data_IF_042687086609
#
_entry.id   IF_042687086609
#
_cell.length_a   1.000
_cell.length_b   1.000
_cell.length_c   1.000
_cell.angle_alpha   90.00
_cell.angle_beta   90.00
_cell.angle_gamma   90.00
#
_symmetry.space_group_name_H-M   'P 1'
#
loop_
_entity.id
_entity.type
_entity.pdbx_description
1 polymer ?
#
# COMPACT_ATOMS: atom_id res chain seq x y z
N UNK A 1 -28.61 -21.23 33.35
CA UNK A 1 -28.67 -22.67 31.72
C UNK A 1 -28.31 -21.81 30.65
N UNK A 2 -27.88 -21.75 29.84
CA UNK A 2 -27.63 -21.09 28.76
C UNK A 2 -28.46 -21.27 27.44
N UNK A 3 -29.37 -20.70 27.33
CA UNK A 3 -29.90 -21.22 25.53
C UNK A 3 -29.30 -20.30 24.85
N UNK A 4 -28.23 -21.12 23.67
CA UNK A 4 -27.62 -20.89 22.75
C UNK A 4 -28.30 -21.06 21.64
N UNK A 5 -28.95 -20.04 21.03
CA UNK A 5 -28.62 -20.39 19.06
C UNK A 5 -29.23 -21.33 17.91
N UNK A 6 -30.39 -20.46 17.57
CA UNK A 6 -30.86 -20.95 16.05
C UNK A 6 -29.78 -20.13 15.23
N UNK A 7 -28.87 -20.87 14.95
CA UNK A 7 -28.15 -20.65 13.69
C UNK A 7 -28.71 -20.93 12.20
N UNK A 8 -29.51 -19.58 11.27
CA UNK A 8 -29.38 -19.84 10.64
C UNK A 8 -28.75 -20.84 8.91
N UNK A 9 -28.77 -22.10 8.78
CA UNK A 9 -27.62 -22.56 8.01
C UNK A 9 -27.98 -21.38 6.91
N UNK A 10 -27.65 -20.75 6.04
CA UNK A 10 -27.20 -21.11 4.60
C UNK A 10 -26.91 -21.79 4.16
N UNK A 11 -27.46 -22.50 2.98
CA UNK A 11 -26.55 -23.36 1.98
C UNK A 11 -26.18 -22.88 0.81
N UNK A 12 -24.65 -22.97 0.85
CA UNK A 12 -24.07 -22.88 -0.42
C UNK A 12 -24.11 -23.36 -1.93
N UNK A 13 -24.29 -23.12 -2.77
CA UNK A 13 -24.73 -23.52 -4.41
C UNK A 13 -23.10 -23.63 -4.91
N UNK A 14 -23.03 -25.02 -5.40
CA UNK A 14 -21.90 -24.62 -7.11
C UNK A 14 -20.90 -23.59 -7.21
N UNK A 15 -19.81 -23.28 -6.92
CA UNK A 15 -19.05 -22.38 -7.24
C UNK A 15 -18.96 -21.39 -5.85
N UNK A 16 -20.07 -21.95 -4.90
CA UNK A 16 -19.92 -20.98 -3.92
C UNK A 16 -18.90 -21.21 -2.47
N UNK A 17 -18.92 -19.95 -1.96
CA UNK A 17 -17.75 -20.18 -0.79
C UNK A 17 -17.96 -20.84 0.60
N UNK A 18 -17.18 -21.50 1.34
CA UNK A 18 -17.76 -22.63 2.34
C UNK A 18 -16.51 -22.62 3.77
N UNK A 19 -16.97 -22.57 4.75
CA UNK A 19 -15.88 -22.64 5.74
C UNK A 19 -16.50 -23.66 6.58
N UNK A 20 -15.74 -23.99 7.80
CA UNK A 20 -16.25 -25.09 8.66
C UNK A 20 -17.23 -24.92 9.42
N UNK A 21 -18.06 -25.51 9.02
CA UNK A 21 -19.49 -25.60 9.93
C UNK A 21 -20.81 -25.30 8.51
N UNK A 22 -20.26 -24.59 7.37
CA UNK A 22 -21.37 -24.93 6.01
C UNK A 22 -21.47 -25.61 5.67
N UNK A 23 -22.43 -25.96 5.80
CA UNK A 23 -22.75 -26.97 4.74
C UNK A 23 -23.21 -26.92 3.43
N UNK A 24 -22.38 -27.44 1.75
CA UNK A 24 -23.11 -26.94 0.60
C UNK A 24 -24.12 -27.97 0.61
N UNK A 25 -24.91 -27.53 -0.65
CA UNK A 25 -26.10 -28.19 -1.14
C UNK A 25 -26.42 -29.86 -1.32
N UNK A 26 -26.82 -30.62 -0.93
CA UNK A 26 -26.78 -32.10 -0.86
C UNK A 26 -25.99 -32.61 -2.13
N UNK A 27 -25.34 -33.47 -2.11
CA UNK A 27 -24.17 -33.78 -3.38
C UNK A 27 -22.85 -32.77 -3.44
N UNK A 28 -22.16 -32.22 -2.28
CA UNK A 28 -21.47 -31.45 -2.54
C UNK A 28 -20.85 -30.86 -1.06
N UNK A 29 -18.93 -31.32 -1.57
CA UNK A 29 -18.49 -31.55 -0.58
C UNK A 29 -17.62 -29.46 -0.59
N UNK A 30 -16.93 -29.26 0.89
CA UNK A 30 -16.28 -28.04 1.25
C UNK A 30 -14.75 -28.60 1.08
N UNK A 31 -14.42 -28.04 -0.23
CA UNK A 31 -12.95 -28.19 -0.48
C UNK A 31 -12.19 -27.11 -0.95
N UNK A 32 -11.03 -26.16 0.25
CA UNK A 32 -10.46 -25.24 0.36
C UNK A 32 -11.74 -24.23 0.27
N UNK A 33 -12.37 -24.10 0.91
CA UNK A 33 -13.10 -22.86 0.69
C UNK A 33 -14.07 -22.65 -0.55
N UNK A 34 -14.18 -23.83 -1.20
CA UNK A 34 -15.20 -23.95 -2.40
C UNK A 34 -15.89 -25.09 -2.47
N UNK A 35 -17.57 -24.81 -2.97
CA UNK A 35 -18.37 -25.98 -2.49
C UNK A 35 -18.25 -26.84 -4.51
N UNK A 36 -17.82 -27.69 -4.35
CA UNK A 36 -17.35 -28.86 -5.06
C UNK A 36 -18.49 -30.20 -5.46
N UNK A 37 -18.37 -30.71 -6.33
CA UNK A 37 -19.27 -32.39 -6.56
C UNK A 37 -18.55 -32.96 -5.40
N UNK A 38 -18.81 -33.86 -4.75
CA UNK A 38 -18.49 -35.05 -4.22
C UNK A 38 -18.47 -36.25 -5.46
N UNK A 39 -16.98 -35.97 -5.85
CA UNK A 39 -16.51 -37.18 -6.84
C UNK A 39 -17.59 -37.27 -7.92
N UNK A 40 -16.90 -37.28 -9.14
CA UNK A 40 -17.21 -38.34 -10.17
C UNK A 40 -15.83 -38.54 -10.68
N UNK A 41 -15.32 -40.08 -10.02
CA UNK A 41 -13.86 -40.39 -10.83
C UNK A 41 -14.39 -40.63 -12.16
N UNK A 42 -13.21 -39.78 -12.95
CA UNK A 42 -12.57 -39.94 -14.26
C UNK A 42 -11.27 -39.98 -14.46
N UNK A 43 -10.54 -40.98 -14.49
CA UNK A 43 -9.28 -41.07 -15.15
C UNK A 43 -8.55 -40.45 -15.96
N UNK A 44 -7.60 -39.95 -15.65
CA UNK A 44 -6.76 -38.96 -16.62
C UNK A 44 -5.48 -39.58 -15.87
N UNK A 45 -5.21 -40.74 -17.18
CA UNK A 45 -3.56 -41.29 -16.87
C UNK A 45 -2.84 -40.43 -17.87
N UNK A 46 -1.45 -39.85 -17.98
CA UNK A 46 -0.89 -39.65 -18.43
C UNK A 46 0.61 -40.13 -18.02
N UNK A 47 1.34 -40.64 -17.88
CA UNK A 47 2.43 -41.43 -18.32
C UNK A 47 3.58 -41.03 -19.54
N UNK A 48 4.43 -39.78 -19.34
CA UNK A 48 5.16 -39.69 -20.30
C UNK A 48 6.51 -39.37 -19.52
N UNK A 49 7.28 -39.66 -19.87
CA UNK A 49 8.93 -39.72 -19.67
C UNK A 49 9.29 -38.97 -20.93
N UNK A 50 10.05 -37.98 -20.45
CA UNK A 50 11.40 -37.67 -21.28
C UNK A 50 12.49 -36.83 -20.44
N UNK A 51 13.56 -37.48 -19.92
CA UNK A 51 14.97 -36.77 -19.91
C UNK A 51 15.45 -36.44 -21.14
N UNK A 52 15.80 -35.43 -21.43
CA UNK A 52 17.15 -35.38 -22.45
C UNK A 52 18.24 -34.23 -21.90
N UNK A 53 19.34 -35.08 -21.07
CA UNK A 53 20.64 -33.91 -21.36
C UNK A 53 21.37 -33.60 -22.17
N UNK A 54 21.96 -31.78 -22.17
CA UNK A 54 22.34 -30.99 -23.18
C UNK A 54 23.06 -30.22 -23.18
N UNK A 55 24.39 -30.41 -22.48
CA UNK A 55 25.30 -29.44 -21.95
C UNK A 55 26.53 -28.76 -23.40
N UNK A 56 26.53 -27.90 -23.20
CA UNK A 56 27.89 -26.91 -23.90
C UNK A 56 27.76 -25.79 -23.95
N UNK A 57 28.64 -25.41 -22.99
CA UNK A 57 30.25 -24.28 -23.50
C UNK A 57 29.59 -23.23 -24.56
N UNK A 58 30.09 -21.65 -23.92
CA UNK A 58 30.03 -20.66 -24.92
C UNK A 58 30.73 -19.21 -24.04
N UNK A 59 32.29 -20.08 -23.66
CA UNK A 59 33.21 -18.45 -22.96
C UNK A 59 33.37 -16.99 -24.05
N UNK A 60 33.78 -16.78 -23.44
CA UNK A 60 35.11 -15.02 -23.47
C UNK A 60 34.52 -13.77 -23.45
N UNK A 61 35.14 -13.08 -22.49
CA UNK A 61 36.03 -11.50 -22.83
C UNK A 61 35.13 -10.88 -21.82
N UNK A 62 36.01 -9.52 -20.90
CA UNK A 62 37.49 -9.79 -20.96
C UNK A 62 37.87 -8.22 -20.56
N UNK A 63 38.39 -7.79 -19.69
CA UNK A 63 39.28 -6.47 -19.89
C UNK A 63 39.06 -5.61 -18.41
N UNK A 64 39.87 -5.57 -17.60
CA UNK A 64 40.59 -4.61 -16.98
C UNK A 64 40.80 -3.23 -17.11
N UNK A 65 40.65 -2.38 -16.29
CA UNK A 65 41.26 -0.90 -16.47
C UNK A 65 41.44 -0.09 -14.92
N UNK A 66 42.92 -0.25 -14.55
CA UNK A 66 43.07 0.93 -13.60
C UNK A 66 43.56 1.95 -14.31
N UNK A 67 42.74 2.99 -13.24
CA UNK A 67 43.77 4.12 -13.95
C UNK A 67 43.79 5.16 -12.73
N UNK A 68 44.89 5.44 -12.33
CA UNK A 68 45.37 6.34 -11.39
C UNK A 68 46.01 7.45 -12.43
N UNK A 69 45.66 9.07 -11.61
CA UNK A 69 46.13 9.87 -12.23
C UNK A 69 45.72 11.27 -11.33
N UNK A 70 47.55 11.47 -10.04
CA UNK A 70 47.37 12.29 -9.48
C UNK A 70 47.49 13.65 -10.55
N UNK A 71 47.42 15.14 -9.65
CA UNK A 71 48.48 16.43 -9.11
C UNK A 71 47.69 17.52 -9.33
N UNK A 72 47.84 17.73 -7.93
CA UNK A 72 48.34 19.42 -7.71
C UNK A 72 47.55 20.32 -8.53
N UNK A 73 47.47 21.68 -7.46
CA UNK A 73 47.52 22.81 -7.08
C UNK A 73 47.83 23.63 -7.94
N UNK A 74 46.93 24.79 -8.11
CA UNK A 74 47.68 26.34 -8.54
C UNK A 74 46.92 27.26 -7.15
N UNK A 75 47.93 27.50 -6.51
CA UNK A 75 47.76 28.91 -5.57
C UNK A 75 47.34 30.14 -6.51
N UNK A 76 46.45 30.96 -6.09
CA UNK A 76 46.41 32.35 -5.86
C UNK A 76 45.97 33.12 -5.11
N UNK A 77 47.16 33.86 -4.68
CA UNK A 77 47.19 34.64 -3.57
C UNK A 77 45.91 35.91 -3.71
N UNK A 78 45.26 36.71 -3.13
CA UNK A 78 44.57 37.71 -2.96
C UNK A 78 43.66 38.32 -1.67
N UNK A 79 44.37 39.23 -0.84
CA UNK A 79 44.02 39.82 0.31
C UNK A 79 42.95 41.11 0.25
N UNK A 80 42.12 40.96 1.02
CA UNK A 80 41.20 42.29 1.29
C UNK A 80 40.28 42.04 2.50
N UNK A 81 40.56 42.66 3.44
CA UNK A 81 40.17 43.10 4.67
C UNK A 81 39.08 44.02 4.62
N UNK A 82 37.74 43.49 4.90
CA UNK A 82 36.96 44.60 5.92
C UNK A 82 36.13 44.08 7.20
N UNK A 83 35.97 44.69 8.11
CA UNK A 83 35.57 44.47 9.41
C UNK A 83 34.03 45.12 9.48
N UNK A 84 33.44 43.97 10.68
CA UNK A 84 31.98 44.20 10.88
C UNK A 84 31.50 42.97 11.72
N UNK A 85 31.43 42.79 12.97
CA UNK A 85 30.67 43.27 13.64
C UNK A 85 29.51 41.50 14.13
N UNK A 86 29.63 40.67 14.62
CA UNK A 86 29.59 39.88 15.84
C UNK A 86 27.63 39.55 16.00
N UNK A 87 27.13 38.90 15.92
CA UNK A 87 26.57 38.19 16.82
C UNK A 87 26.59 36.58 16.85
N UNK A 88 27.02 36.26 18.22
CA UNK A 88 27.53 34.95 18.62
C UNK A 88 26.26 33.71 18.78
N UNK A 89 26.42 32.71 18.26
CA UNK A 89 25.84 31.46 18.70
C UNK A 89 26.28 30.08 18.40
N UNK A 90 27.25 29.73 18.92
CA UNK A 90 27.85 28.33 18.87
C UNK A 90 28.32 27.67 18.16
N UNK A 91 29.11 27.28 17.27
CA UNK A 91 29.58 26.87 16.37
C UNK A 91 30.67 26.07 17.86
N UNK A 92 30.78 24.90 18.76
CA UNK A 92 31.61 24.28 18.89
C UNK A 92 32.07 23.71 17.72
N UNK A 93 32.69 23.96 16.83
CA UNK A 93 33.16 23.13 15.51
C UNK A 93 34.53 22.95 16.55
N UNK A 94 34.61 21.83 17.23
CA UNK A 94 36.16 20.87 17.56
C UNK A 94 36.67 20.61 16.65
N UNK A 95 37.57 21.39 15.69
CA UNK A 95 38.92 20.94 15.09
C UNK A 95 39.48 19.82 15.52
N UNK A 96 38.86 18.54 14.74
CA UNK A 96 38.76 17.29 15.09
C UNK A 96 38.34 16.63 13.84
N UNK A 97 39.06 16.06 12.88
CA UNK A 97 38.44 15.28 12.19
C UNK A 97 37.27 14.63 11.80
N UNK A 98 36.32 14.93 11.89
CA UNK A 98 34.87 14.47 12.85
C UNK A 98 33.52 14.92 11.98
N UNK A 99 32.94 14.21 11.73
CA UNK A 99 31.54 13.99 11.14
C UNK A 99 31.06 15.41 10.96
N UNK A 100 31.05 16.36 10.20
CA UNK A 100 30.58 17.48 9.59
C UNK A 100 29.07 17.27 9.18
N UNK A 101 27.61 17.54 10.29
CA UNK A 101 26.42 17.72 9.71
C UNK A 101 26.47 18.77 8.62
N UNK A 102 25.43 18.33 7.68
CA UNK A 102 25.11 19.33 6.45
C UNK A 102 26.38 19.42 5.11
N UNK A 103 27.42 18.14 5.53
CA UNK A 103 28.20 18.47 4.47
C UNK A 103 27.92 17.39 2.99
N UNK A 104 26.78 16.78 3.31
CA UNK A 104 26.22 16.12 2.10
C UNK A 104 26.80 14.03 2.03
N UNK A 105 27.56 14.35 3.58
CA UNK A 105 28.31 12.88 3.51
C UNK A 105 27.68 12.47 4.77
N UNK A 106 27.78 11.31 5.21
CA UNK A 106 27.57 10.32 6.17
C UNK A 106 28.60 10.10 6.87
N UNK A 107 29.12 10.40 8.08
CA UNK A 107 30.49 10.10 8.55
C UNK A 107 29.96 9.43 9.79
N UNK A 108 30.50 8.60 10.68
CA UNK A 108 30.17 8.21 12.00
C UNK A 108 30.32 9.25 12.85
N UNK A 109 29.80 9.69 13.78
CA UNK A 109 28.85 8.89 14.01
C UNK A 109 27.07 9.46 13.41
N UNK A 110 27.03 9.53 12.51
CA UNK A 110 26.02 10.47 11.66
C UNK A 110 24.86 9.07 11.32
N UNK A 111 23.77 9.80 11.55
CA UNK A 111 22.60 8.39 11.15
C UNK A 111 22.31 8.85 9.69
N UNK A 112 22.21 10.85 9.36
CA UNK A 112 21.83 11.00 7.88
C UNK A 112 22.57 12.16 8.06
N UNK A 113 22.66 13.12 6.77
CA UNK A 113 22.83 14.25 6.15
C UNK A 113 22.40 14.87 5.44
N UNK A 114 21.72 15.96 5.92
CA UNK A 114 20.90 16.60 4.88
C UNK A 114 19.77 16.05 3.75
N UNK A 115 20.11 15.70 2.83
CA UNK A 115 18.93 14.93 2.31
C UNK A 115 19.64 13.26 1.61
N UNK A 116 20.73 13.09 2.22
CA UNK A 116 20.98 12.05 2.40
C UNK A 116 20.87 11.02 4.07
N UNK A 117 19.51 10.84 3.57
CA UNK A 117 19.04 10.02 4.69
C UNK A 117 19.43 8.28 4.93
N UNK A 118 20.25 7.81 4.31
CA UNK A 118 20.88 6.85 4.36
C UNK A 118 20.39 5.30 3.44
N UNK A 119 19.22 5.98 2.93
CA UNK A 119 18.52 5.31 2.28
C UNK A 119 16.94 5.32 2.72
N UNK A 120 17.06 5.62 3.91
CA UNK A 120 15.68 5.22 4.86
C UNK A 120 14.83 6.63 4.13
N UNK A 121 13.65 6.06 3.92
CA UNK A 121 12.77 6.90 3.84
C UNK A 121 11.39 6.45 4.68
N UNK A 122 10.22 7.32 4.36
CA UNK A 122 8.84 7.51 5.61
C UNK A 122 8.50 5.81 5.90
N UNK A 123 8.27 4.74 4.51
CA UNK A 123 7.99 3.79 4.23
C UNK A 123 8.73 2.78 5.04
N UNK A 124 10.29 3.52 4.93
CA UNK A 124 11.33 2.22 5.99
C UNK A 124 11.09 2.42 7.48
N UNK A 125 10.72 3.44 7.78
CA UNK A 125 10.52 3.74 9.20
C UNK A 125 9.38 3.50 9.82
N UNK A 126 7.90 2.71 8.92
CA UNK A 126 6.60 2.22 9.23
C UNK A 126 5.55 3.43 8.95
N UNK A 127 6.21 4.34 8.42
CA UNK A 127 5.31 5.35 7.99
C UNK A 127 4.38 5.20 6.60
N UNK A 128 3.06 5.43 6.40
CA UNK A 128 2.63 5.36 4.78
C UNK A 128 3.20 6.37 3.99
N UNK A 129 2.71 7.69 4.50
CA UNK A 129 3.30 8.69 3.26
C UNK A 129 4.42 9.68 4.06
N UNK A 130 4.94 10.58 3.54
CA UNK A 130 5.26 11.81 3.53
C UNK A 130 6.75 12.04 2.95
N UNK A 131 7.45 12.78 4.09
CA UNK A 131 8.68 13.15 3.70
C UNK A 131 9.78 13.16 4.50
N UNK A 132 10.37 12.41 4.74
CA UNK A 132 11.58 12.14 5.97
C UNK A 132 12.22 13.16 5.61
N UNK A 133 13.23 13.51 7.20
CA UNK A 133 13.78 15.04 7.08
C UNK A 133 15.35 14.24 7.85
N UNK A 134 16.25 14.64 7.79
CA UNK A 134 17.27 14.49 9.06
C UNK A 134 17.66 15.51 9.59
N UNK A 135 17.56 15.14 10.95
CA UNK A 135 17.69 15.91 11.91
C UNK A 135 18.64 16.82 12.02
N UNK A 136 18.73 18.34 12.47
CA UNK A 136 19.52 18.93 12.09
C UNK A 136 20.86 19.25 13.26
N UNK A 137 21.07 18.03 14.08
CA UNK A 137 21.95 17.73 14.49
C UNK A 137 22.96 16.05 13.95
N UNK A 138 22.00 15.96 12.87
CA UNK A 138 22.81 14.40 12.28
C UNK A 138 22.89 13.28 12.94
N UNK A 139 22.39 12.98 14.43
CA UNK A 139 22.34 12.03 14.95
C UNK A 139 20.55 11.31 15.19
N UNK A 140 20.24 11.75 14.31
CA UNK A 140 18.56 11.15 14.05
C UNK A 140 17.70 11.59 12.98
N UNK A 141 16.79 10.49 12.57
CA UNK A 141 15.86 10.83 11.43
C UNK A 141 14.27 12.24 11.69
N UNK A 142 14.20 13.08 11.54
CA UNK A 142 13.48 13.91 11.93
C UNK A 142 12.00 12.99 10.89
N UNK A 143 11.38 12.61 11.51
CA UNK A 143 9.78 11.81 10.87
C UNK A 143 8.75 12.66 11.18
N UNK A 144 9.02 14.19 11.64
CA UNK A 144 7.71 14.81 11.81
C UNK A 144 7.20 15.09 10.40
N UNK A 145 8.01 15.23 9.47
CA UNK A 145 7.20 15.31 8.09
C UNK A 145 6.71 14.05 7.47
N UNK A 146 6.90 12.82 8.57
CA UNK A 146 6.22 11.44 7.69
C UNK A 146 4.72 11.60 8.36
N UNK A 147 3.73 10.94 7.61
CA UNK A 147 2.27 11.05 8.31
C UNK A 147 2.56 9.14 8.23
N UNK A 148 1.84 9.04 8.85
CA UNK A 148 0.97 7.81 8.91
C UNK A 148 -0.40 8.84 8.58
N UNK A 149 -0.55 8.61 6.83
CA UNK A 149 -2.13 8.70 6.20
C UNK A 149 -2.60 7.74 6.79
N UNK A 150 -3.65 7.52 8.07
CA UNK A 150 -4.23 6.70 8.46
C UNK A 150 -5.05 6.43 7.09
N UNK A 151 -4.56 4.90 6.69
CA UNK A 151 -5.13 4.24 5.94
C UNK A 151 -6.44 4.93 5.94
N UNK A 152 -7.32 5.47 4.98
CA UNK A 152 -8.60 6.46 5.57
C UNK A 152 -9.11 5.41 6.76
N UNK A 153 -9.31 6.18 7.82
CA UNK A 153 -9.14 5.65 9.12
C UNK A 153 -10.18 4.14 9.00
N UNK A 154 -9.74 3.04 9.07
CA UNK A 154 -10.38 1.75 9.49
C UNK A 154 -12.14 1.58 9.63
N UNK A 155 -12.63 1.73 8.20
CA UNK A 155 -13.64 2.73 8.06
C UNK A 155 -14.36 2.65 6.37
N UNK A 156 -16.08 2.38 6.54
CA UNK A 156 -16.05 1.86 5.08
C UNK A 156 -16.25 3.42 4.23
N UNK A 157 -15.90 2.89 3.18
CA UNK A 157 -15.13 4.23 1.93
C UNK A 157 -13.65 4.85 2.04
N UNK A 158 -13.14 4.19 2.70
CA UNK A 158 -11.37 4.63 2.73
C UNK A 158 -10.89 4.17 1.62
N UNK A 159 -9.74 4.67 1.03
CA UNK A 159 -8.90 4.52 -0.18
C UNK A 159 -8.44 3.30 0.36
N UNK A 160 -8.01 2.49 -0.26
CA UNK A 160 -7.25 1.00 -0.49
C UNK A 160 -6.93 0.41 -1.52
N UNK A 161 -5.94 -0.50 -1.57
CA UNK A 161 -5.12 -1.23 -2.46
C UNK A 161 -5.81 -2.33 -2.81
N UNK A 162 -5.81 -3.15 -1.57
CA UNK A 162 -6.12 -4.62 -1.75
C UNK A 162 -7.58 -4.42 -0.60
N UNK A 163 -8.02 -5.89 -0.42
CA UNK A 163 -8.80 -6.30 0.75
C UNK A 163 -8.48 -6.30 2.17
N UNK A 164 -6.81 -6.66 2.41
CA UNK A 164 -6.30 -6.43 3.45
C UNK A 164 -5.87 -4.94 3.91
N UNK A 165 -6.37 -4.08 3.29
CA UNK A 165 -6.33 -2.92 3.52
C UNK A 165 -7.75 -2.44 4.35
N UNK A 166 -8.79 -3.27 4.43
CA UNK A 166 -10.32 -2.51 4.96
C UNK A 166 -10.51 -3.96 6.06
N UNK A 167 -9.83 -3.89 7.32
CA UNK A 167 -9.98 -4.60 8.45
C UNK A 167 -11.49 -4.10 8.61
N UNK A 168 -12.29 -5.79 9.50
CA UNK A 168 -13.63 -5.49 9.28
C UNK A 168 -14.30 -4.86 8.12
N UNK A 169 -14.01 -5.19 7.33
CA UNK A 169 -14.85 -5.02 5.90
C UNK A 169 -14.70 -6.21 4.96
N UNK A 170 -15.39 -6.00 3.73
CA UNK A 170 -15.57 -7.32 2.62
C UNK A 170 -14.68 -7.20 2.12
N UNK A 171 -13.71 -5.53 1.76
CA UNK A 171 -12.58 -5.66 0.18
C UNK A 171 -12.87 -4.33 -0.19
N UNK A 172 -11.68 -4.19 -1.05
CA UNK A 172 -11.46 -3.07 -1.32
C UNK A 172 -12.18 -2.88 -2.96
N UNK A 173 -13.22 -2.19 -3.05
CA UNK A 173 -14.17 -1.67 -4.50
C UNK A 173 -13.32 -0.89 -5.14
N UNK A 174 -13.12 -1.24 -6.53
CA UNK A 174 -12.58 -0.50 -7.78
C UNK A 174 -13.40 -0.37 -8.70
N UNK A 175 -14.21 1.08 -9.58
CA UNK A 175 -14.67 1.11 -10.50
C UNK A 175 -14.06 0.96 -11.75
N UNK A 176 -13.67 0.47 -12.44
CA UNK A 176 -12.71 0.59 -13.64
C UNK A 176 -13.74 0.54 -14.55
N UNK A 177 -13.94 2.34 -15.57
CA UNK A 177 -14.91 2.14 -16.18
C UNK A 177 -14.21 1.79 -17.53
N UNK A 178 -12.81 1.24 -17.67
CA UNK A 178 -12.74 0.32 -18.83
C UNK A 178 -11.18 -0.70 -18.07
N UNK A 179 -11.38 -1.21 -16.94
CA UNK A 179 -10.30 -2.12 -16.18
C UNK A 179 -9.36 -1.35 -15.77
N UNK A 180 -9.46 0.35 -15.88
CA UNK A 180 -7.99 1.28 -15.12
C UNK A 180 -8.75 2.02 -14.58
N UNK A 181 -9.08 2.09 -13.11
CA UNK A 181 -8.71 3.68 -12.01
C UNK A 181 -7.05 3.35 -11.89
N UNK A 182 -6.31 3.91 -11.16
CA UNK A 182 -4.71 3.86 -10.10
C UNK A 182 -5.58 2.61 -9.23
N UNK A 183 -4.04 2.07 -9.07
CA UNK A 183 -4.91 0.96 -7.48
C UNK A 183 -4.76 1.68 -6.81
N UNK A 184 -4.58 3.05 -6.87
CA UNK A 184 -4.76 3.82 -5.79
C UNK A 184 -6.24 4.38 -5.15
N UNK A 185 -6.81 4.54 -6.29
CA UNK A 185 -8.18 5.35 -6.09
C UNK A 185 -9.31 3.62 -5.28
N UNK A 186 -9.45 2.93 -5.25
CA UNK A 186 -10.12 1.62 -4.18
C UNK A 186 -10.51 2.50 -3.35
N UNK A 187 -11.63 1.84 -2.79
CA UNK A 187 -12.46 2.56 -1.09
C UNK A 187 -12.83 1.26 -0.65
N UNK A 188 -12.78 0.63 0.84
CA UNK A 188 -13.16 0.16 1.77
C UNK A 188 -14.73 -0.01 1.17
N UNK A 189 -15.64 -0.98 1.50
CA UNK A 189 -16.47 -1.64 1.49
C UNK A 189 -17.02 -3.00 2.00
N UNK A 190 -18.47 -3.14 1.59
CA UNK A 190 -19.28 -4.45 2.23
C UNK A 190 -19.40 -4.71 0.98
N UNK A 191 -18.90 -6.35 0.80
CA UNK A 191 -20.00 -7.10 -0.50
C UNK A 191 -21.17 -7.32 0.27
N UNK A 192 -21.93 -6.55 -0.91
CA UNK A 192 -23.34 -7.25 -0.61
C UNK A 192 -24.72 -8.09 -1.56
N UNK A 193 -25.53 -8.37 -1.32
CA UNK A 193 -26.42 -9.22 -2.00
C UNK A 193 -27.89 -8.36 -2.38
N UNK A 194 -27.77 -7.16 -1.58
CA UNK A 194 -29.24 -6.64 -1.64
C UNK A 194 -28.95 -5.27 -0.35
N UNK A 195 -29.38 -4.33 -0.89
CA UNK A 195 -29.37 -3.15 -0.60
C UNK A 195 -29.60 -2.62 1.20
N UNK A 196 -30.06 -3.79 2.24
CA UNK A 196 -30.22 -3.65 3.14
C UNK A 196 -28.76 -4.12 3.76
N UNK A 197 -27.58 -4.42 3.35
CA UNK A 197 -26.66 -5.05 3.51
C UNK A 197 -25.55 -3.73 3.72
N UNK A 198 -25.94 -2.87 2.93
CA UNK A 198 -25.05 -1.42 3.01
C UNK A 198 -25.35 -0.52 4.00
N UNK A 199 -24.51 -0.14 4.82
CA UNK A 199 -24.34 0.58 5.85
C UNK A 199 -24.71 2.04 5.44
N UNK A 200 -25.84 2.65 6.24
CA UNK A 200 -26.61 3.95 5.93
C UNK A 200 -25.76 4.98 7.13
N UNK A 201 -25.30 4.53 8.16
CA UNK A 201 -24.93 5.59 9.29
C UNK A 201 -23.28 6.05 8.63
N UNK A 202 -22.92 6.53 7.41
CA UNK A 202 -22.07 6.85 7.01
C UNK A 202 -21.10 8.06 7.06
N UNK A 203 -22.61 8.85 7.11
CA UNK A 203 -22.24 10.40 7.04
C UNK A 203 -23.06 10.84 5.79
N UNK A 204 -22.89 12.09 5.57
CA UNK A 204 -23.89 12.66 4.56
C UNK A 204 -25.12 12.17 4.28
N UNK A 205 -26.01 12.62 2.95
CA UNK A 205 -27.39 12.17 2.90
C UNK A 205 -27.71 11.24 1.59
N UNK A 206 -26.24 10.55 1.16
CA UNK A 206 -26.34 9.85 0.29
C UNK A 206 -26.80 8.31 0.46
N UNK A 207 -27.63 7.78 -0.70
CA UNK A 207 -28.35 6.46 -0.35
C UNK A 207 -27.41 5.15 -0.32
N UNK A 208 -27.02 4.12 0.58
CA UNK A 208 -26.63 3.07 0.44
C UNK A 208 -26.96 2.27 -0.61
N UNK A 209 -26.65 1.80 -1.76
CA UNK A 209 -27.22 0.99 -2.52
C UNK A 209 -26.21 -0.27 -3.24
N UNK A 210 -26.53 -1.56 -3.52
CA UNK A 210 -25.67 -2.34 -3.49
C UNK A 210 -25.46 -2.16 -5.32
N UNK A 211 -24.44 -2.51 -5.39
CA UNK A 211 -24.11 -2.14 -7.28
C UNK A 211 -24.27 -4.21 -7.14
N UNK A 212 -24.88 -4.48 -8.60
CA UNK A 212 -24.71 -6.14 -8.77
C UNK A 212 -24.33 -6.56 -9.35
N UNK A 213 -23.29 -5.70 -10.66
CA UNK A 213 -22.93 -5.60 -11.59
C UNK A 213 -21.95 -6.65 -12.68
N UNK A 214 -20.83 -6.57 -11.58
CA UNK A 214 -19.96 -7.76 -11.34
C UNK A 214 -19.84 -8.49 -10.40
N UNK A 215 -19.14 -7.47 -8.82
CA UNK A 215 -18.74 -7.88 -8.26
C UNK A 215 -19.57 -6.91 -6.83
N UNK A 216 -20.49 -7.86 -6.03
CA UNK A 216 -21.82 -6.67 -5.39
C UNK A 216 -21.09 -6.31 -4.53
N UNK A 217 -20.85 -4.79 -4.44
CA UNK A 217 -20.46 -4.21 -3.32
C UNK A 217 -21.47 -2.80 -3.14
N UNK A 218 -21.32 -2.37 -1.84
CA UNK A 218 -22.08 -1.58 -1.35
C UNK A 218 -21.30 0.11 -2.06
N UNK A 219 -22.29 1.12 -2.47
CA UNK A 219 -22.12 2.36 -2.84
C UNK A 219 -22.88 3.52 -2.38
N UNK A 220 -22.07 4.35 -2.41
CA UNK A 220 -23.66 5.05 -2.10
C UNK A 220 -23.67 6.54 -3.09
N UNK A 221 -25.22 6.24 -3.48
CA UNK A 221 -25.90 7.09 -4.73
C UNK A 221 -26.09 8.46 -4.20
N UNK A 222 -25.27 9.33 -4.37
CA UNK A 222 -25.27 10.83 -4.33
C UNK A 222 -26.65 11.31 -5.48
N UNK A 223 -27.23 10.78 -6.58
CA UNK A 223 -28.44 11.45 -7.28
C UNK A 223 -29.21 12.20 -6.37
N UNK A 224 -29.81 13.09 -7.61
CA UNK A 224 -30.84 14.07 -6.73
C UNK A 224 -30.09 15.33 -5.72
N UNK A 225 -28.77 15.56 -5.74
CA UNK A 225 -28.38 16.92 -5.23
C UNK A 225 -27.71 16.05 -3.64
N UNK A 226 -27.98 14.98 -2.92
CA UNK A 226 -27.47 14.51 -1.95
C UNK A 226 -26.10 14.72 -1.84
N UNK A 227 -25.86 14.67 -0.54
CA UNK A 227 -24.34 14.60 -0.04
C UNK A 227 -23.54 13.87 0.41
N UNK A 228 -22.62 13.94 0.41
CA UNK A 228 -21.67 12.50 0.38
C UNK A 228 -20.75 12.37 1.51
N UNK A 229 -20.06 12.02 2.62
CA UNK A 229 -19.69 11.74 3.91
C UNK A 229 -18.60 12.79 3.69
N UNK A 230 -17.99 13.14 4.71
CA UNK A 230 -16.97 13.89 5.02
C UNK A 230 -15.74 13.75 4.11
N UNK A 231 -14.78 14.25 3.32
CA UNK A 231 -13.67 13.78 2.58
C UNK A 231 -14.08 12.83 1.17
N UNK A 232 -15.31 12.88 0.66
CA UNK A 232 -15.77 12.59 -0.61
C UNK A 232 -16.07 13.16 -1.34
N UNK A 233 -16.21 13.28 -2.36
CA UNK A 233 -17.15 14.26 -3.58
C UNK A 233 -18.06 13.29 -4.61
N UNK A 234 -18.89 14.25 -4.71
CA UNK A 234 -20.24 13.30 -5.41
C UNK A 234 -20.21 13.75 -6.61
N UNK A 235 -19.48 12.10 -7.67
CA UNK A 235 -18.91 12.49 -8.63
C UNK A 235 -20.02 11.76 -9.61
N UNK A 236 -20.54 12.35 -11.08
CA UNK A 236 -21.20 11.95 -12.49
C UNK A 236 -20.56 10.93 -13.26
N UNK A 237 -20.63 9.70 -12.92
CA UNK A 237 -19.93 8.43 -13.82
C UNK A 237 -21.20 7.93 -14.99
N UNK A 238 -20.42 7.23 -15.56
CA UNK A 238 -21.21 6.86 -16.75
C UNK A 238 -22.53 5.87 -15.96
N UNK A 239 -21.75 4.61 -14.70
CA UNK A 239 -22.46 4.07 -14.13
C UNK A 239 -23.51 3.95 -12.77
N UNK A 240 -23.32 5.75 -12.91
CA UNK A 240 -24.30 6.50 -11.54
C UNK A 240 -23.95 7.86 -10.90
N UNK A 241 -24.19 8.52 -10.46
CA UNK A 241 -23.97 9.62 -9.89
C UNK A 241 -23.37 8.51 -7.90
N UNK A 242 -22.13 9.10 -7.73
CA UNK A 242 -21.93 8.26 -6.78
C UNK A 242 -20.64 8.64 -5.68
N UNK A 243 -20.90 8.44 -4.63
CA UNK A 243 -20.06 9.19 -3.41
C UNK A 243 -18.26 8.70 -3.86
N UNK A 244 -17.42 9.36 -3.78
CA UNK A 244 -16.12 8.55 -4.02
C UNK A 244 -14.97 10.09 -3.65
#
# INVERSE_FOLDING_TARGET
MANTEGLGKGTGKESGGCYEGLLCDDGLECVLGVCVPSEAEDEAEDDTMGEEDGDASGDSGGGTDEGSGESESTETTGTDTAEGETTTGDTTSTDDGGALCGDGLIEPPEVCDGSNLAGQDCAGLGYDAGVLACAPDCSSLDSSGCANDPQPGSGLYSQCLQDADCPGLSGCATYTEEGQMNPSDGFCTQLCSSNAQCSADVGGSATPLCNDSMNAFCQLDCSGGKTCPDGMECLELNVGTICL
#
